data_IF_388760238615
#
_entry.id   IF_388760238615
#
_cell.length_a   1.000
_cell.length_b   1.000
_cell.length_c   1.000
_cell.angle_alpha   90.00
_cell.angle_beta   90.00
_cell.angle_gamma   90.00
#
_symmetry.space_group_name_H-M   'P 1'
#
loop_
_entity.id
_entity.type
_entity.pdbx_description
1 polymer ?
#
# COMPACT_ATOMS: atom_id res chain seq x y z
N UNK A 1 -20.73 -13.32 13.68
CA UNK A 1 -20.25 -13.16 12.57
C UNK A 1 -20.01 -14.55 11.98
N UNK A 2 -20.53 -15.22 11.12
CA UNK A 2 -20.32 -16.32 10.14
C UNK A 2 -19.33 -16.65 10.42
N UNK A 3 -18.51 -18.26 10.86
CA UNK A 3 -17.32 -18.51 11.01
C UNK A 3 -16.33 -19.11 9.74
N UNK A 4 -17.45 -18.96 8.50
CA UNK A 4 -16.93 -19.10 7.41
C UNK A 4 -16.53 -17.49 6.71
N UNK A 5 -16.66 -16.42 6.98
CA UNK A 5 -16.09 -15.47 6.82
C UNK A 5 -14.40 -15.00 7.50
N UNK A 6 -14.55 -15.53 8.94
CA UNK A 6 -13.71 -15.34 9.55
C UNK A 6 -12.53 -16.30 8.74
N UNK A 7 -12.94 -17.51 8.52
CA UNK A 7 -11.49 -18.22 7.55
C UNK A 7 -11.52 -17.38 6.36
N UNK A 8 -11.77 -16.76 5.73
CA UNK A 8 -12.26 -16.50 4.51
C UNK A 8 -11.07 -15.32 4.90
N UNK A 9 -11.38 -14.23 5.53
CA UNK A 9 -10.87 -12.95 5.57
C UNK A 9 -9.27 -13.57 6.03
N UNK A 10 -8.87 -14.55 7.35
CA UNK A 10 -7.65 -14.96 7.64
C UNK A 10 -6.84 -15.17 6.45
N UNK A 11 -7.51 -16.20 5.74
CA UNK A 11 -6.70 -16.54 4.05
C UNK A 11 -6.19 -15.45 3.48
N UNK A 12 -7.07 -14.57 3.31
CA UNK A 12 -6.97 -13.31 2.25
C UNK A 12 -5.84 -12.37 2.94
N UNK A 13 -5.87 -12.17 4.20
CA UNK A 13 -5.05 -11.83 4.95
C UNK A 13 -3.47 -12.22 5.17
N UNK A 14 -3.33 -13.79 4.88
CA UNK A 14 -2.56 -14.78 5.28
C UNK A 14 -1.33 -14.56 3.62
N UNK A 15 -2.40 -14.56 2.39
CA UNK A 15 -1.98 -14.26 1.23
C UNK A 15 -1.73 -13.27 0.46
N UNK A 16 -1.67 -12.14 1.45
CA UNK A 16 -1.08 -10.74 1.20
C UNK A 16 -0.05 -10.13 2.38
N UNK A 17 -0.02 -10.99 3.01
CA UNK A 17 1.53 -11.01 3.94
C UNK A 17 2.39 -11.91 3.40
N UNK A 18 1.98 -12.78 2.70
CA UNK A 18 3.04 -13.90 2.02
C UNK A 18 3.83 -13.21 0.84
N UNK A 19 5.10 -13.78 0.64
CA UNK A 19 6.45 -13.49 -0.02
C UNK A 19 5.43 -12.99 -1.55
N UNK A 20 6.48 -12.48 -2.22
CA UNK A 20 5.85 -12.39 -3.40
C UNK A 20 5.80 -13.51 -4.83
N UNK A 21 7.25 -14.33 -4.39
CA UNK A 21 7.56 -15.55 -4.74
C UNK A 21 6.91 -16.65 -3.73
N UNK A 22 5.93 -18.01 -4.01
CA UNK A 22 5.87 -18.68 -3.28
C UNK A 22 6.20 -20.07 -4.13
N UNK A 23 7.11 -20.91 -3.83
CA UNK A 23 6.89 -22.41 -4.47
C UNK A 23 7.58 -22.30 -6.02
N UNK A 24 8.20 -20.83 -6.46
CA UNK A 24 9.08 -20.45 -7.86
C UNK A 24 7.71 -19.75 -8.62
N UNK A 25 6.69 -19.37 -8.51
CA UNK A 25 5.33 -18.58 -8.44
C UNK A 25 5.17 -17.77 -8.33
N UNK A 26 4.64 -16.49 -9.04
CA UNK A 26 4.03 -15.55 -8.54
C UNK A 26 2.96 -15.64 -7.61
N UNK A 27 2.95 -14.57 -6.77
CA UNK A 27 1.32 -14.60 -5.67
C UNK A 27 0.78 -14.55 -6.09
N UNK A 28 -0.50 -15.65 -6.45
CA UNK A 28 -1.70 -15.10 -7.06
C UNK A 28 -2.70 -14.56 -6.36
N UNK A 29 -2.45 -14.11 -4.76
CA UNK A 29 -3.39 -13.72 -4.16
C UNK A 29 -3.06 -11.31 -4.69
N UNK A 30 -1.44 -11.35 -4.69
CA UNK A 30 -1.03 -10.13 -5.32
C UNK A 30 -1.19 -10.14 -6.63
N UNK A 31 -1.02 -10.83 -7.46
CA UNK A 31 -1.94 -10.78 -8.84
C UNK A 31 -3.45 -10.64 -9.09
N UNK A 32 -4.32 -11.12 -8.10
CA UNK A 32 -5.61 -10.85 -8.15
C UNK A 32 -5.79 -9.64 -8.01
N UNK A 33 -4.97 -8.95 -6.38
CA UNK A 33 -5.47 -7.23 -6.02
C UNK A 33 -5.15 -6.65 -7.02
N UNK A 34 -4.16 -6.82 -8.27
CA UNK A 34 -3.28 -5.60 -9.07
C UNK A 34 -4.23 -5.77 -9.81
N UNK A 35 -4.44 -7.12 -10.38
CA UNK A 35 -5.73 -6.94 -11.66
C UNK A 35 -6.80 -6.22 -11.42
N UNK A 36 -7.45 -6.61 -10.24
CA UNK A 36 -8.64 -5.81 -10.06
C UNK A 36 -8.62 -4.30 -9.63
N UNK A 37 -7.60 -3.91 -8.98
CA UNK A 37 -7.25 -2.34 -8.43
C UNK A 37 -7.05 -1.69 -9.98
N UNK A 38 -6.14 -2.27 -10.64
CA UNK A 38 -5.95 -1.75 -11.70
C UNK A 38 -7.92 -1.74 -12.61
N UNK A 39 -8.19 -2.39 -12.76
CA UNK A 39 -9.60 -2.43 -13.30
C UNK A 39 -10.33 -1.61 -12.48
N UNK A 40 -10.06 -1.31 -11.56
CA UNK A 40 -10.75 -0.27 -11.08
C UNK A 40 -10.50 1.35 -11.14
N UNK A 41 -9.16 1.24 -11.16
CA UNK A 41 -8.51 2.76 -11.03
C UNK A 41 -8.91 2.76 -12.85
N UNK A 42 -8.42 2.28 -13.57
CA UNK A 42 -8.73 2.16 -15.32
C UNK A 42 -10.49 2.63 -15.86
N UNK A 43 -11.16 1.75 -15.22
CA UNK A 43 -12.53 1.57 -16.00
C UNK A 43 -13.31 2.52 -15.30
N UNK A 44 -13.42 2.96 -13.80
CA UNK A 44 -14.05 3.57 -12.84
C UNK A 44 -13.39 4.68 -12.62
N UNK A 45 -12.13 4.81 -12.11
CA UNK A 45 -11.67 6.26 -11.73
C UNK A 45 -10.94 6.83 -12.77
N UNK A 46 -11.20 6.31 -14.05
CA UNK A 46 -10.35 6.39 -15.52
C UNK A 46 -9.36 7.19 -15.29
N UNK A 47 -8.14 6.26 -13.92
CA UNK A 47 -7.27 7.59 -13.73
C UNK A 47 -5.55 6.62 -15.07
N UNK A 48 -5.27 7.78 -15.63
CA UNK A 48 -4.40 7.16 -16.90
C UNK A 48 -3.27 6.52 -16.20
N UNK A 49 -3.10 5.74 -16.65
CA UNK A 49 -2.01 4.73 -16.62
C UNK A 49 -0.59 4.91 -16.07
N UNK A 50 -0.49 6.39 -16.61
CA UNK A 50 0.98 7.24 -15.86
C UNK A 50 0.79 7.62 -14.50
N UNK A 51 -0.20 7.92 -13.98
CA UNK A 51 -0.08 8.35 -12.67
C UNK A 51 -0.99 7.20 -11.89
N UNK A 52 -1.41 5.61 -11.99
CA UNK A 52 -1.84 5.06 -11.39
C UNK A 52 -1.01 4.08 -10.51
N UNK A 53 -1.24 3.61 -9.12
CA UNK A 53 -0.71 2.67 -8.70
C UNK A 53 -0.52 1.51 -9.38
N UNK A 54 -1.35 1.40 -10.00
CA UNK A 54 -1.46 -0.17 -11.26
C UNK A 54 -1.16 0.08 -12.21
N UNK A 55 -0.62 -0.40 -12.82
CA UNK A 55 -0.45 -0.87 -14.36
C UNK A 55 -0.81 -1.82 -15.20
N UNK A 56 -1.01 -1.80 -16.25
CA UNK A 56 -1.58 -3.49 -17.60
C UNK A 56 0.20 -3.82 -17.91
N UNK A 57 1.04 -3.78 -17.16
CA UNK A 57 2.34 -4.37 -17.76
C UNK A 57 2.31 -6.12 -17.29
N UNK A 58 3.79 -6.14 -17.15
CA UNK A 58 3.58 -8.07 -17.10
C UNK A 58 3.40 -8.72 -15.48
N UNK A 59 2.72 -9.80 -15.48
CA UNK A 59 2.20 -9.82 -14.03
C UNK A 59 3.25 -10.12 -13.23
N UNK A 60 4.66 -10.04 -13.26
CA UNK A 60 6.02 -9.60 -12.20
C UNK A 60 5.48 -8.13 -11.60
N UNK A 61 5.93 -7.19 -12.73
CA UNK A 61 5.55 -5.76 -12.39
C UNK A 61 3.86 -5.77 -11.54
N UNK A 62 2.81 -6.43 -12.17
CA UNK A 62 1.72 -5.69 -11.09
C UNK A 62 2.02 -7.18 -9.90
N UNK A 63 2.42 -7.99 -9.74
CA UNK A 63 2.46 -8.43 -8.07
C UNK A 63 3.16 -7.07 -7.45
N UNK A 64 4.49 -7.22 -7.69
CA UNK A 64 5.60 -5.86 -7.46
C UNK A 64 4.81 -4.64 -6.95
N UNK A 65 3.68 -3.69 -7.68
CA UNK A 65 3.07 -2.88 -7.63
C UNK A 65 1.76 -3.17 -6.70
N UNK A 66 1.46 -4.70 -6.08
CA UNK A 66 0.19 -4.75 -5.62
C UNK A 66 0.96 -5.22 -3.82
N UNK A 67 2.23 -5.33 -3.87
CA UNK A 67 3.34 -5.26 -2.55
C UNK A 67 3.50 -3.91 -1.93
N UNK A 68 4.10 -3.33 -2.63
CA UNK A 68 4.48 -1.62 -2.67
C UNK A 68 2.94 -0.97 -2.14
N UNK A 69 1.65 -1.42 -2.85
CA UNK A 69 0.87 -0.60 -2.64
C UNK A 69 0.49 -1.15 -1.34
N UNK A 70 0.22 -2.54 -0.82
CA UNK A 70 -0.08 -3.17 0.34
C UNK A 70 0.90 -2.25 1.63
N UNK A 71 2.09 -2.32 1.52
CA UNK A 71 2.93 -1.55 2.38
C UNK A 71 2.36 -0.63 2.68
N UNK A 72 2.52 0.79 1.29
CA UNK A 72 2.17 2.15 1.45
C UNK A 72 0.89 2.09 2.04
N UNK A 73 -0.67 1.47 2.24
CA UNK A 73 -1.52 1.14 3.18
C UNK A 73 -1.30 1.22 4.51
N UNK A 74 -0.54 -0.31 4.51
CA UNK A 74 -0.30 -0.38 5.45
C UNK A 74 0.45 0.96 6.91
N UNK A 75 1.52 1.36 6.39
CA UNK A 75 2.15 2.11 6.75
C UNK A 75 1.38 3.49 6.40
N UNK A 76 0.49 3.69 6.23
CA UNK A 76 -0.35 5.20 6.20
C UNK A 76 -1.23 4.64 7.41
N UNK A 77 -1.51 3.46 7.38
CA UNK A 77 -2.85 3.62 8.55
C UNK A 77 -2.09 3.14 10.12
N UNK A 78 -0.66 2.79 9.61
CA UNK A 78 0.27 2.63 11.40
C UNK A 78 0.36 4.19 11.52
N UNK A 79 0.55 5.50 10.36
CA UNK A 79 1.35 6.59 10.69
C UNK A 79 -0.22 7.43 11.14
N UNK A 80 -1.43 7.22 10.42
CA UNK A 80 -2.53 7.76 11.28
C UNK A 80 -2.74 7.56 12.80
N UNK A 81 -2.87 6.47 13.05
CA UNK A 81 -2.79 5.77 14.28
C UNK A 81 -2.22 6.46 14.73
N UNK A 82 -0.93 6.46 14.86
CA UNK A 82 0.03 6.97 15.85
C UNK A 82 -0.09 8.50 16.01
N UNK A 83 0.01 9.20 14.56
CA UNK A 83 -0.69 10.70 15.24
C UNK A 83 -1.78 11.08 15.75
N UNK A 84 -2.37 10.03 16.01
CA UNK A 84 -4.21 10.61 16.32
C UNK A 84 -3.61 10.17 17.84
N UNK A 85 -2.98 9.45 18.02
CA UNK A 85 -2.65 8.89 19.34
C UNK A 85 -1.51 10.05 20.25
N UNK A 86 -0.86 10.32 19.48
CA UNK A 86 0.55 11.41 19.68
C UNK A 86 -0.68 12.66 20.02
N UNK A 87 -1.20 13.41 19.27
CA UNK A 87 -2.07 14.42 19.62
C UNK A 87 -3.19 14.19 20.42
N UNK A 88 -3.99 13.05 20.35
CA UNK A 88 -4.72 13.03 21.98
C UNK A 88 -3.74 13.21 23.54
N UNK A 89 -2.44 12.07 23.50
CA UNK A 89 -2.10 12.75 24.74
C UNK A 89 -1.12 13.99 24.51
N UNK A 90 -1.05 14.85 23.73
CA UNK A 90 -0.69 16.11 23.88
C UNK A 90 -1.69 17.21 24.18
N UNK A 91 -2.62 17.02 23.57
CA UNK A 91 -3.72 17.66 23.98
C UNK A 91 -4.54 17.62 25.42
N UNK A 92 -4.44 16.00 25.79
CA UNK A 92 -4.56 15.70 27.15
C UNK A 92 -3.83 16.24 28.54
N UNK A 93 -2.16 16.04 28.20
CA UNK A 93 -1.39 17.15 28.93
C UNK A 93 -1.59 18.78 29.31
N UNK A 94 -1.89 19.42 28.07
CA UNK A 94 -2.49 20.54 28.23
C UNK A 94 -3.50 20.91 28.63
N UNK A 95 -4.45 20.09 28.64
CA UNK A 95 -5.59 20.26 29.27
C UNK A 95 -5.84 19.76 30.99
N UNK A 96 -4.74 19.13 30.99
CA UNK A 96 -4.43 18.82 33.22
C UNK A 96 -3.55 19.98 33.39
N UNK A 97 -2.71 20.60 32.48
CA UNK A 97 -2.33 22.16 33.04
C UNK A 97 -3.06 22.99 32.62
N UNK A 98 -4.11 23.02 32.56
CA UNK A 98 -5.28 23.83 31.91
C UNK A 98 -4.95 25.36 31.17
N UNK A 99 -3.95 24.68 29.66
CA UNK A 99 -3.20 25.59 29.24
C UNK A 99 -4.22 25.14 27.82
N UNK A 100 -4.62 26.18 26.50
CA UNK A 100 -5.28 25.99 25.64
C UNK A 100 -4.61 24.96 25.17
N UNK A 101 -5.32 24.39 24.34
CA UNK A 101 -4.80 22.76 23.38
C UNK A 101 -4.81 23.51 22.31
N UNK A 102 -3.28 23.24 21.50
CA UNK A 102 -2.40 23.36 20.70
C UNK A 102 -2.99 22.53 19.37
N UNK A 103 -3.42 23.48 18.45
CA UNK A 103 -3.99 22.94 17.42
C UNK A 103 -2.39 22.20 16.12
N UNK A 104 -2.35 21.11 16.59
CA UNK A 104 -0.92 20.48 15.74
C UNK A 104 -2.08 19.12 14.76
N UNK A 105 -3.36 19.21 15.22
CA UNK A 105 -3.36 18.03 14.44
C UNK A 105 -3.38 18.26 12.94
N UNK A 106 -3.57 19.42 11.91
CA UNK A 106 -3.58 20.19 10.95
C UNK A 106 -2.16 20.16 10.39
N UNK A 107 -0.69 20.59 10.51
CA UNK A 107 0.06 20.25 10.40
C UNK A 107 0.58 19.06 10.64
N UNK A 108 0.03 17.86 11.47
CA UNK A 108 0.58 16.45 11.35
C UNK A 108 -0.24 15.74 10.15
N UNK A 109 -1.54 16.22 9.95
CA UNK A 109 -2.39 15.51 9.01
C UNK A 109 -1.47 15.87 7.31
N UNK A 110 -1.49 17.09 7.39
CA UNK A 110 -0.92 17.60 6.48
C UNK A 110 0.71 17.04 5.53
N UNK A 111 1.58 16.74 6.89
CA UNK A 111 2.83 16.15 7.07
C UNK A 111 2.51 14.55 6.15
N UNK A 112 1.74 14.03 6.86
CA UNK A 112 1.28 13.07 6.11
C UNK A 112 0.94 12.44 4.73
N UNK A 113 -0.16 13.63 4.06
CA UNK A 113 -0.43 13.24 3.25
C UNK A 113 0.93 14.16 1.74
N UNK A 114 1.69 14.90 2.48
CA UNK A 114 2.64 15.60 1.45
C UNK A 114 3.45 14.23 1.17
N UNK A 115 3.82 13.45 2.25
CA UNK A 115 4.80 12.35 2.81
C UNK A 115 4.23 10.94 1.66
N UNK A 116 2.99 10.70 1.82
CA UNK A 116 2.06 10.28 0.81
C UNK A 116 2.53 10.17 -0.75
N UNK A 117 1.83 11.29 -0.97
CA UNK A 117 1.92 12.26 -2.32
C UNK A 117 3.69 12.21 -2.83
N UNK A 118 4.48 12.17 -2.58
CA UNK A 118 5.82 11.97 -2.74
C UNK A 118 6.43 10.92 -2.97
N UNK A 119 5.68 9.76 -2.08
CA UNK A 119 5.72 8.15 -2.51
C UNK A 119 4.94 7.58 -3.81
N UNK A 120 3.58 8.35 -4.16
CA UNK A 120 3.03 7.99 -5.10
C UNK A 120 3.80 8.62 -6.42
N UNK A 121 4.61 9.60 -5.91
CA UNK A 121 5.26 10.38 -6.96
C UNK A 121 6.59 9.56 -7.16
N UNK A 122 7.16 8.89 -6.55
CA UNK A 122 8.20 8.13 -7.11
C UNK A 122 8.03 7.01 -7.37
N UNK A 123 6.52 6.05 -6.99
CA UNK A 123 6.03 5.44 -7.25
C UNK A 123 5.65 5.03 -9.21
N UNK A 124 5.18 6.56 -9.22
CA UNK A 124 4.73 7.16 -11.09
C UNK A 124 5.88 6.72 -11.45
N UNK A 125 7.40 7.05 -11.01
CA UNK A 125 8.66 7.01 -11.88
C UNK A 125 9.34 6.49 -11.73
N UNK A 126 8.94 4.78 -10.58
CA UNK A 126 9.75 3.74 -10.74
C UNK A 126 10.38 3.17 -12.00
N UNK A 127 11.39 3.05 -11.69
CA UNK A 127 12.50 2.29 -13.53
C UNK A 127 11.88 0.64 -13.86
N UNK A 128 10.58 -0.04 -12.78
CA UNK A 128 10.19 -1.07 -12.98
C UNK A 128 9.19 -1.29 -13.95
N UNK A 129 8.52 -0.14 -14.17
CA UNK A 129 7.32 0.39 -14.69
C UNK A 129 7.86 0.76 -16.11
N UNK A 130 9.12 0.52 -16.79
CA UNK A 130 9.75 0.89 -18.32
C UNK A 130 9.71 -0.60 -18.62
N UNK A 131 9.48 -0.69 -19.88
CA UNK A 131 8.85 -2.10 -20.53
C UNK A 131 10.19 -2.45 -21.09
N UNK A 132 11.69 -2.05 -21.18
CA UNK A 132 12.71 -2.81 -20.71
C UNK A 132 13.10 -3.52 -19.76
N UNK A 133 12.41 -3.55 -18.71
CA UNK A 133 12.83 -3.30 -17.21
C UNK A 133 13.64 -5.00 -16.79
N UNK A 134 14.73 -5.42 -17.37
CA UNK A 134 15.01 -6.97 -16.91
C UNK A 134 14.66 -7.13 -15.51
N UNK A 135 13.54 -7.55 -14.72
CA UNK A 135 13.67 -8.37 -14.01
C UNK A 135 14.48 -9.86 -13.11
N UNK A 136 15.60 -9.98 -13.85
CA UNK A 136 16.68 -10.98 -13.92
C UNK A 136 15.85 -12.09 -13.67
N UNK A 137 16.25 -13.35 -13.86
CA UNK A 137 16.22 -14.65 -13.30
C UNK A 137 15.58 -15.04 -12.61
N UNK A 138 14.16 -14.54 -12.08
CA UNK A 138 13.40 -15.02 -10.77
C UNK A 138 12.79 -16.50 -10.90
N UNK A 139 12.99 -17.03 -11.58
CA UNK A 139 13.11 -18.72 -11.82
C UNK A 139 14.06 -19.31 -11.38
N UNK A 140 14.41 -19.87 -10.26
CA UNK A 140 15.23 -20.85 -9.76
C UNK A 140 15.51 -21.38 -10.96
N UNK A 141 17.21 -21.47 -11.25
CA UNK A 141 17.83 -22.59 -12.49
C UNK A 141 17.68 -23.65 -11.62
N UNK A 142 17.09 -24.86 -12.03
CA UNK A 142 17.10 -26.22 -11.99
C UNK A 142 18.94 -26.12 -12.48
N UNK A 143 19.20 -26.47 -11.36
CA UNK A 143 20.41 -27.15 -11.78
C UNK A 143 20.16 -28.66 -11.95
#
# INVERSE_FOLDING_TARGET
>A
MPPSLTGNVLKAVKGLLSPQIIDNRLNPCHLAVATRAYWIQSHILRIPDRFGFFSPGPPRLQVYQSVWFTFLVVMFGFLLCTAFFIWGAVVMLYRLEERPAPTLLGPMVALTVVTIASLWVLECFDRHRAPDYDWGDWKVRKE
#
